data_IF_787072424560
#
_entry.id   IF_787072424560
#
_cell.length_a   1.000
_cell.length_b   1.000
_cell.length_c   1.000
_cell.angle_alpha   90.00
_cell.angle_beta   90.00
_cell.angle_gamma   90.00
#
_symmetry.space_group_name_H-M   'P 1'
#
loop_
_entity.id
_entity.type
_entity.pdbx_description
1 polymer ?
#
# COMPACT_ATOMS: atom_id res chain seq x y z
N UNK A 1 -34.30 39.12 -21.11
CA UNK A 1 -33.01 39.70 -20.06
C UNK A 1 -33.18 38.16 -19.38
N UNK A 2 -34.32 37.36 -18.66
CA UNK A 2 -34.21 36.70 -18.42
C UNK A 2 -33.93 35.11 -18.59
N UNK A 3 -34.49 34.75 -19.80
CA UNK A 3 -34.28 33.56 -20.53
C UNK A 3 -32.82 33.87 -21.26
N UNK A 4 -32.00 34.72 -21.56
CA UNK A 4 -31.18 34.33 -21.98
C UNK A 4 -30.19 33.80 -21.04
N UNK A 5 -30.12 33.89 -19.54
CA UNK A 5 -29.89 34.16 -18.12
C UNK A 5 -29.59 32.54 -17.92
N UNK A 6 -31.50 31.82 -17.95
CA UNK A 6 -31.68 30.61 -17.83
C UNK A 6 -30.33 29.99 -19.19
N UNK A 7 -30.89 30.08 -20.39
CA UNK A 7 -29.92 28.66 -21.46
C UNK A 7 -28.41 29.36 -20.93
N UNK A 8 -28.21 30.24 -20.19
CA UNK A 8 -26.50 30.56 -20.34
C UNK A 8 -26.00 29.30 -18.87
N UNK A 9 -27.20 29.76 -17.87
CA UNK A 9 -27.18 28.46 -16.84
C UNK A 9 -27.55 27.25 -17.09
N UNK A 10 -28.20 26.45 -17.77
CA UNK A 10 -28.50 25.49 -18.09
C UNK A 10 -27.51 25.01 -18.70
N UNK A 11 -27.09 25.57 -19.95
CA UNK A 11 -25.72 24.82 -20.40
C UNK A 11 -24.51 24.89 -19.54
N UNK A 12 -24.07 25.66 -18.97
CA UNK A 12 -22.80 25.61 -17.90
C UNK A 12 -23.32 24.36 -16.68
N UNK A 13 -24.52 24.00 -16.12
CA UNK A 13 -24.81 22.94 -16.12
C UNK A 13 -24.42 21.44 -17.09
N UNK A 14 -25.25 21.51 -17.90
CA UNK A 14 -24.68 20.19 -18.78
C UNK A 14 -23.54 20.12 -19.02
N UNK A 15 -22.44 20.98 -19.05
CA UNK A 15 -20.75 21.22 -19.45
C UNK A 15 -20.38 20.36 -18.04
N UNK A 16 -20.83 20.78 -17.19
CA UNK A 16 -20.25 20.69 -15.45
C UNK A 16 -20.78 19.10 -15.13
N UNK A 17 -22.04 19.05 -15.86
CA UNK A 17 -22.34 17.39 -15.63
C UNK A 17 -21.40 16.19 -16.69
N UNK A 18 -21.02 16.78 -17.79
CA UNK A 18 -20.59 15.79 -18.84
C UNK A 18 -19.29 16.00 -18.88
N UNK A 19 -18.49 16.21 -17.07
CA UNK A 19 -17.04 15.58 -16.81
C UNK A 19 -16.76 14.87 -15.87
N UNK A 20 -17.50 13.86 -15.81
CA UNK A 20 -17.62 12.30 -15.03
C UNK A 20 -16.88 11.40 -16.12
N UNK A 21 -15.55 11.88 -16.47
CA UNK A 21 -15.22 10.51 -17.41
C UNK A 21 -15.49 9.41 -17.00
N UNK A 22 -15.10 8.53 -17.85
CA UNK A 22 -15.22 6.86 -17.52
C UNK A 22 -14.61 6.53 -16.23
N UNK A 23 -15.41 5.78 -15.34
CA UNK A 23 -14.96 5.13 -14.35
C UNK A 23 -14.90 3.74 -14.24
N UNK A 24 -14.06 3.30 -13.80
CA UNK A 24 -13.48 2.05 -13.97
C UNK A 24 -13.77 1.40 -12.48
N UNK A 25 -14.75 0.48 -11.93
CA UNK A 25 -14.95 0.04 -10.54
C UNK A 25 -13.79 -1.33 -10.81
N UNK A 26 -13.87 -1.60 -9.64
CA UNK A 26 -12.54 -2.71 -9.30
C UNK A 26 -12.83 -3.00 -7.74
N UNK A 27 -12.44 -4.62 -7.16
CA UNK A 27 -12.60 -5.21 -5.93
C UNK A 27 -11.33 -5.56 -5.64
N UNK A 28 -11.05 -5.19 -4.24
CA UNK A 28 -9.88 -5.60 -3.32
C UNK A 28 -10.58 -6.37 -2.38
N UNK A 29 -10.27 -7.70 -1.76
CA UNK A 29 -10.20 -8.49 -0.61
C UNK A 29 -9.07 -8.69 -0.09
N UNK A 30 -9.19 -7.75 1.15
CA UNK A 30 -7.98 -8.35 2.13
C UNK A 30 -8.56 -9.03 2.96
N UNK A 31 -7.34 -9.95 3.47
CA UNK A 31 -7.71 -10.84 4.72
C UNK A 31 -7.07 -10.11 5.82
N UNK A 32 -6.17 -9.64 5.84
CA UNK A 32 -5.94 -8.36 6.90
C UNK A 32 -6.52 -6.73 7.42
N UNK A 33 -6.13 -6.33 8.33
CA UNK A 33 -6.54 -5.43 8.45
C UNK A 33 -6.73 -4.24 7.30
N UNK A 34 -7.26 -2.91 7.18
CA UNK A 34 -7.31 -2.15 6.74
C UNK A 34 -7.19 -0.99 7.43
N UNK A 35 -7.16 -0.47 8.50
CA UNK A 35 -6.75 0.71 9.45
C UNK A 35 -6.12 1.29 8.88
N UNK A 36 -6.57 2.68 9.32
CA UNK A 36 -6.09 4.17 8.70
C UNK A 36 -6.78 3.87 6.97
N UNK A 37 -7.38 3.16 5.60
CA UNK A 37 -8.02 3.52 5.23
C UNK A 37 -8.99 4.07 5.40
N UNK A 38 -10.08 4.60 4.45
CA UNK A 38 -11.38 5.45 4.23
C UNK A 38 -11.60 5.83 2.75
N UNK A 39 -13.02 5.92 2.69
CA UNK A 39 -13.79 5.91 1.76
C UNK A 39 -12.91 7.58 1.45
N UNK A 40 -13.19 7.85 -0.36
CA UNK A 40 -11.66 8.95 -0.79
C UNK A 40 -10.52 8.89 -0.29
N UNK A 41 -9.83 7.82 -0.14
CA UNK A 41 -8.61 7.36 0.16
C UNK A 41 -8.00 7.08 -1.17
N UNK A 42 -7.30 7.76 -1.35
CA UNK A 42 -5.93 7.41 -2.77
C UNK A 42 -5.99 5.89 -2.84
N UNK A 43 -5.93 5.52 -4.37
CA UNK A 43 -5.74 4.62 -5.18
C UNK A 43 -4.00 5.41 -5.99
N UNK A 44 -2.96 4.32 -5.67
CA UNK A 44 -2.21 4.97 -6.82
C UNK A 44 -1.47 3.84 -7.57
N UNK A 45 -1.29 4.47 -8.40
CA UNK A 45 -0.37 3.13 -9.78
C UNK A 45 1.20 3.13 -9.76
N UNK A 46 2.29 2.43 -9.16
CA UNK A 46 3.55 3.11 -9.17
C UNK A 46 3.90 4.35 -8.22
N UNK A 47 3.31 4.62 -7.51
CA UNK A 47 2.69 5.39 -6.80
C UNK A 47 2.42 7.33 -7.30
N UNK A 48 1.79 6.51 -8.28
CA UNK A 48 1.09 8.19 -9.38
C UNK A 48 -0.27 7.75 -8.85
N UNK A 49 -1.10 9.09 -8.15
CA UNK A 49 -2.30 8.93 -8.46
C UNK A 49 -3.63 8.77 -9.50
N UNK A 50 -4.56 7.40 -9.24
CA UNK A 50 -5.12 7.23 -10.35
C UNK A 50 -6.47 7.15 -9.86
N UNK A 51 -7.05 6.98 -8.79
CA UNK A 51 -8.36 7.04 -8.75
C UNK A 51 -8.66 7.36 -6.89
N UNK A 52 -9.54 6.23 -6.51
CA UNK A 52 -10.08 6.41 -5.08
C UNK A 52 -10.57 5.36 -4.52
N UNK A 53 -10.63 5.43 -2.97
CA UNK A 53 -11.19 4.19 -2.42
C UNK A 53 -12.81 4.81 -2.58
N UNK A 54 -13.96 3.85 -2.97
CA UNK A 54 -15.37 4.14 -3.08
C UNK A 54 -16.12 3.52 -2.06
N UNK A 55 -15.65 2.67 -1.16
CA UNK A 55 -16.21 1.98 -0.33
C UNK A 55 -15.49 0.89 0.51
N UNK A 56 -15.46 0.74 1.52
CA UNK A 56 -15.06 -0.50 2.40
C UNK A 56 -16.46 -1.18 3.25
N UNK A 57 -16.28 -1.88 3.41
CA UNK A 57 -17.23 -3.20 4.14
C UNK A 57 -16.64 -4.49 4.58
N UNK A 58 -16.77 -5.19 4.92
CA UNK A 58 -16.88 -6.48 5.93
C UNK A 58 -17.89 -7.41 5.60
N UNK A 59 -17.00 -8.33 4.38
CA UNK A 59 -17.97 -9.61 4.23
C UNK A 59 -18.29 -10.27 5.03
N UNK A 60 -19.04 -11.50 4.45
CA UNK A 60 -19.65 -12.29 5.61
C UNK A 60 -18.79 -13.53 6.01
N UNK A 61 -17.44 -13.61 5.30
CA UNK A 61 -16.67 -14.28 5.88
C UNK A 61 -15.41 -13.72 5.95
N UNK A 62 -15.76 -12.68 6.84
CA UNK A 62 -14.66 -11.73 7.77
C UNK A 62 -13.67 -10.96 7.06
N UNK A 63 -14.04 -10.97 5.52
CA UNK A 63 -12.64 -10.30 4.88
C UNK A 63 -13.28 -8.97 4.42
N UNK A 64 -11.99 -7.73 4.45
CA UNK A 64 -12.17 -6.28 4.31
C UNK A 64 -12.29 -5.95 2.83
N UNK A 65 -13.36 -6.21 2.31
CA UNK A 65 -13.37 -5.80 0.66
C UNK A 65 -13.63 -4.39 0.75
N UNK A 66 -12.82 -3.69 -0.15
CA UNK A 66 -12.27 -2.25 -0.61
C UNK A 66 -12.69 -2.06 -1.87
N UNK A 67 -14.17 -1.26 -2.86
CA UNK A 67 -14.46 -0.79 -3.83
C UNK A 67 -13.43 0.43 -4.17
N UNK A 68 -12.88 0.11 -5.50
CA UNK A 68 -11.95 1.43 -6.01
C UNK A 68 -12.59 1.88 -6.95
N UNK A 69 -12.42 2.86 -7.50
CA UNK A 69 -12.79 3.80 -8.67
C UNK A 69 -11.42 4.24 -9.23
N UNK A 70 -11.25 3.67 -10.39
CA UNK A 70 -10.17 4.21 -11.20
C UNK A 70 -10.36 5.25 -12.45
N UNK A 71 -9.73 5.93 -12.94
CA UNK A 71 -9.37 6.83 -13.64
C UNK A 71 -8.63 6.26 -15.16
N UNK A 72 -9.69 5.80 -16.18
CA UNK A 72 -9.11 4.90 -17.37
C UNK A 72 -7.76 5.55 -17.98
N UNK A 73 -7.94 7.62 -17.91
CA UNK A 73 -7.16 8.08 -18.84
C UNK A 73 -6.37 8.27 -18.21
N UNK A 74 -6.03 7.78 -16.65
CA UNK A 74 -4.65 8.10 -16.25
C UNK A 74 -3.76 6.49 -16.19
N UNK A 75 -4.30 5.40 -16.07
CA UNK A 75 -3.88 4.35 -16.34
C UNK A 75 -4.95 2.97 -16.69
N UNK A 76 -4.55 2.11 -17.79
CA UNK A 76 -5.29 1.03 -17.77
C UNK A 76 -4.83 0.01 -17.04
N UNK A 77 -5.11 -0.92 -16.48
CA UNK A 77 -5.01 -1.97 -15.49
C UNK A 77 -5.00 -3.54 -16.62
N UNK A 78 -3.54 -3.94 -16.00
CA UNK A 78 -3.73 -5.30 -16.98
C UNK A 78 -3.67 -6.62 -16.00
N UNK A 79 -3.72 -7.68 -16.75
CA UNK A 79 -3.25 -8.98 -15.86
C UNK A 79 -2.17 -8.98 -15.07
N UNK A 80 -2.19 -9.24 -13.77
CA UNK A 80 -0.99 -9.63 -12.83
C UNK A 80 -0.53 -8.13 -12.32
N UNK A 81 -1.56 -7.28 -12.27
CA UNK A 81 -1.47 -6.09 -11.41
C UNK A 81 -2.28 -6.98 -9.83
N UNK A 82 -1.19 -6.10 -8.86
CA UNK A 82 -1.74 -6.71 -7.33
C UNK A 82 -1.87 -5.43 -6.61
N UNK A 83 -2.77 -5.39 -5.89
CA UNK A 83 -3.05 -4.37 -4.79
C UNK A 83 -2.31 -4.62 -3.49
N UNK A 84 -1.56 -3.35 -2.90
CA UNK A 84 -1.58 -3.61 -1.19
C UNK A 84 -1.74 -2.27 -0.78
N UNK A 85 -1.96 -2.30 1.04
CA UNK A 85 -1.96 -1.10 1.88
C UNK A 85 -0.25 -0.82 1.89
N UNK A 86 -0.88 1.12 1.49
CA UNK A 86 0.93 1.38 2.01
C UNK A 86 0.25 2.82 2.47
N UNK A 87 1.42 3.52 3.20
CA UNK A 87 1.41 4.47 3.94
C UNK A 87 1.78 5.64 3.14
N UNK A 88 0.57 6.33 3.18
CA UNK A 88 0.28 7.63 2.63
C UNK A 88 1.28 8.70 3.28
N UNK A 89 0.50 8.73 4.61
CA UNK A 89 1.18 9.12 5.72
C UNK A 89 1.67 8.55 6.82
N UNK A 90 3.00 8.29 7.37
CA UNK A 90 3.47 7.66 8.47
C UNK A 90 3.16 8.92 10.17
N UNK A 91 3.21 10.23 9.64
CA UNK A 91 2.74 11.01 10.40
C UNK A 91 1.20 11.00 11.53
N UNK A 92 0.36 10.55 10.50
CA UNK A 92 -1.33 10.22 10.44
C UNK A 92 -1.80 9.08 10.47
N UNK A 93 -0.72 8.27 10.16
CA UNK A 93 -1.17 6.60 10.23
C UNK A 93 -2.40 6.27 8.99
N UNK A 94 -2.48 7.41 7.93
CA UNK A 94 -3.08 7.16 6.68
C UNK A 94 -2.69 6.42 5.82
N UNK A 95 -3.66 5.71 5.56
CA UNK A 95 -3.30 4.55 4.24
C UNK A 95 -3.69 4.81 2.88
N UNK A 96 -2.86 4.48 1.99
CA UNK A 96 -3.63 4.27 0.66
C UNK A 96 -3.31 2.87 -0.28
N UNK A 97 -4.39 3.13 -1.32
CA UNK A 97 -4.35 1.77 -1.74
C UNK A 97 -3.26 1.55 -2.87
N UNK A 98 -2.09 0.86 -2.81
CA UNK A 98 -1.29 0.80 -4.09
C UNK A 98 -1.53 -0.42 -5.21
N UNK A 99 -1.40 0.25 -6.39
CA UNK A 99 -1.50 -1.33 -7.35
C UNK A 99 -0.25 -1.12 -7.96
N UNK A 100 0.67 -2.16 -8.46
CA UNK A 100 1.84 -2.59 -8.64
C UNK A 100 1.98 -4.00 -9.99
N UNK A 101 2.95 -4.29 -10.87
CA UNK A 101 2.77 -5.29 -11.79
C UNK A 101 1.46 -5.27 -13.01
N UNK A 102 1.01 -6.30 -13.15
CA UNK A 102 0.79 -6.07 -14.68
C UNK A 102 1.62 -5.98 -15.63
N UNK A 103 1.25 -6.85 -16.39
CA UNK A 103 2.39 -7.02 -17.71
C UNK A 103 1.41 -5.91 -19.07
N UNK A 104 2.11 -4.73 -19.33
CA UNK A 104 1.45 -3.95 -20.44
C UNK A 104 1.20 -4.91 -21.87
N UNK A 105 1.37 -6.27 -22.06
CA UNK A 105 1.80 -7.11 -23.12
C UNK A 105 0.13 -7.85 -22.91
N UNK A 106 -0.06 -7.95 -21.57
CA UNK A 106 -0.99 -8.89 -21.30
C UNK A 106 -2.26 -8.18 -21.45
N UNK A 107 -3.64 -8.97 -21.41
CA UNK A 107 -4.81 -8.74 -21.41
C UNK A 107 -5.29 -7.98 -20.26
N UNK A 108 -5.92 -6.77 -20.94
CA UNK A 108 -6.16 -5.70 -20.03
C UNK A 108 -7.60 -5.97 -19.16
N UNK A 109 -7.04 -5.47 -17.77
CA UNK A 109 -8.47 -6.31 -16.84
C UNK A 109 -9.56 -5.32 -16.86
N UNK A 110 -10.67 -6.12 -17.20
CA UNK A 110 -11.86 -5.54 -17.49
C UNK A 110 -12.07 -4.85 -16.13
N UNK A 111 -13.47 -3.92 -16.17
CA UNK A 111 -13.97 -2.86 -14.70
C UNK A 111 -14.71 -4.43 -14.14
N UNK A 112 -15.20 -4.30 -12.83
CA UNK A 112 -15.68 -5.41 -11.95
C UNK A 112 -14.70 -6.29 -11.56
N UNK A 113 -13.77 -6.59 -12.17
CA UNK A 113 -12.59 -7.31 -11.86
C UNK A 113 -11.83 -7.38 -10.60
N UNK A 114 -11.57 -8.67 -9.70
CA UNK A 114 -11.23 -8.22 -8.34
C UNK A 114 -9.92 -8.50 -8.64
N UNK A 115 -9.07 -7.60 -8.05
CA UNK A 115 -7.59 -7.42 -7.99
C UNK A 115 -7.07 -8.19 -6.89
N UNK A 116 -5.88 -9.20 -7.46
CA UNK A 116 -5.59 -9.71 -6.06
C UNK A 116 -4.71 -8.96 -5.09
N UNK A 117 -4.16 -9.34 -3.90
CA UNK A 117 -3.55 -8.76 -3.30
C UNK A 117 -2.24 -9.21 -3.21
N UNK A 118 -0.94 -8.36 -3.04
CA UNK A 118 0.16 -8.81 -3.36
C UNK A 118 0.84 -8.33 -1.50
N UNK A 119 1.95 -8.67 -2.02
CA UNK A 119 2.91 -7.90 -0.39
C UNK A 119 2.82 -6.62 -0.32
N UNK A 120 2.94 -6.15 0.90
CA UNK A 120 3.42 -4.69 0.91
C UNK A 120 4.27 -4.28 1.28
N UNK A 121 5.12 -3.01 1.20
CA UNK A 121 6.60 -2.67 1.79
C UNK A 121 6.43 -2.93 3.47
N UNK A 122 5.38 -3.22 4.13
CA UNK A 122 5.41 -3.29 5.46
C UNK A 122 5.92 -4.48 5.98
N UNK A 123 4.92 -5.57 5.28
CA UNK A 123 5.16 -6.83 5.47
C UNK A 123 6.72 -7.46 4.91
N UNK A 124 7.35 -6.35 4.20
CA UNK A 124 8.66 -6.69 3.40
C UNK A 124 9.33 -6.47 4.79
N UNK A 125 9.16 -5.16 5.35
CA UNK A 125 9.88 -4.45 6.18
C UNK A 125 10.10 -5.45 7.53
N UNK A 126 8.46 -6.21 7.38
CA UNK A 126 8.82 -6.82 9.08
C UNK A 126 9.03 -8.25 9.02
N UNK A 127 9.56 -8.70 8.19
CA UNK A 127 9.75 -9.62 7.77
C UNK A 127 11.72 -9.76 7.81
N UNK A 128 12.11 -8.66 7.07
CA UNK A 128 13.44 -8.52 7.58
C UNK A 128 13.98 -7.89 8.85
N UNK A 129 13.23 -7.23 9.29
CA UNK A 129 13.06 -7.36 10.62
C UNK A 129 13.43 -7.93 11.66
N UNK A 130 13.17 -8.87 11.65
CA UNK A 130 12.44 -10.43 12.30
C UNK A 130 14.10 -11.28 11.71
N UNK A 131 14.21 -11.26 10.67
CA UNK A 131 15.57 -11.54 10.21
C UNK A 131 16.47 -11.04 10.88
N UNK A 132 16.65 -9.71 11.11
CA UNK A 132 17.85 -8.83 11.60
C UNK A 132 17.13 -9.28 13.26
N UNK A 133 16.78 -9.36 13.96
CA UNK A 133 16.83 -9.58 14.95
C UNK A 133 16.87 -11.36 15.24
N UNK A 134 16.92 -12.22 14.99
CA UNK A 134 17.28 -13.64 14.91
C UNK A 134 18.93 -13.49 14.92
N UNK A 135 19.32 -12.96 13.50
CA UNK A 135 20.54 -12.59 13.25
C UNK A 135 21.57 -12.43 14.77
N UNK A 136 20.80 -11.07 15.15
CA UNK A 136 21.44 -10.26 16.37
C UNK A 136 21.17 -11.64 17.74
N UNK A 137 20.28 -11.91 17.62
CA UNK A 137 20.20 -12.91 18.94
C UNK A 137 21.54 -14.16 18.48
N UNK A 138 21.31 -14.40 17.24
CA UNK A 138 22.74 -15.52 17.42
C UNK A 138 23.88 -14.92 17.58
N UNK A 139 24.24 -13.65 16.98
CA UNK A 139 25.47 -13.01 17.14
C UNK A 139 25.69 -13.14 18.97
N UNK A 140 24.82 -12.50 19.80
CA UNK A 140 24.59 -12.51 21.01
C UNK A 140 25.12 -13.53 21.14
N UNK A 141 24.53 -15.05 20.84
CA UNK A 141 24.62 -15.67 21.63
C UNK A 141 26.48 -16.38 21.81
N UNK A 142 26.46 -16.58 20.13
CA UNK A 142 28.02 -16.72 20.05
C UNK A 142 29.25 -15.88 20.73
N UNK A 143 28.48 -14.33 21.04
CA UNK A 143 29.60 -13.82 21.63
C UNK A 143 29.70 -13.90 23.08
N UNK A 144 28.35 -14.28 23.57
CA UNK A 144 28.60 -15.08 25.28
C UNK A 144 29.46 -16.66 24.95
N UNK A 145 29.28 -17.61 24.45
CA UNK A 145 30.16 -18.36 24.16
C UNK A 145 31.53 -18.62 23.78
N UNK A 146 31.61 -17.49 22.91
CA UNK A 146 32.95 -17.14 23.03
C UNK A 146 33.80 -16.52 24.64
N UNK A 147 33.21 -15.61 25.34
CA UNK A 147 33.44 -15.13 26.34
C UNK A 147 33.53 -16.12 27.48
N UNK A 148 32.50 -17.55 27.15
CA UNK A 148 33.04 -18.17 28.12
C UNK A 148 34.07 -19.15 28.31
N UNK A 149 34.54 -19.62 27.13
CA UNK A 149 35.80 -20.26 26.79
C UNK A 149 36.95 -19.39 26.94
N UNK A 150 36.96 -18.28 27.25
CA UNK A 150 38.03 -17.17 27.63
C UNK A 150 38.66 -17.24 28.86
N UNK A 151 39.84 -17.42 28.98
CA UNK A 151 40.97 -17.90 30.18
C UNK A 151 40.66 -16.51 31.14
N UNK A 152 40.41 -16.33 32.32
CA UNK A 152 40.11 -15.63 33.19
C UNK A 152 41.23 -14.39 32.88
N UNK A 153 42.49 -14.29 32.65
CA UNK A 153 43.34 -13.21 31.89
C UNK A 153 43.19 -12.34 30.48
N UNK A 154 42.33 -12.83 29.73
CA UNK A 154 42.34 -12.60 28.48
C UNK A 154 41.57 -11.07 28.33
N UNK A 155 40.31 -11.34 29.41
CA UNK A 155 39.53 -10.12 28.78
C UNK A 155 40.35 -9.09 29.48
N UNK A 156 41.17 -9.10 30.94
CA UNK A 156 41.39 -7.53 31.62
C UNK A 156 43.06 -7.44 30.34
N UNK A 157 43.18 -8.13 29.46
CA UNK A 157 43.98 -7.43 28.32
C UNK A 157 43.22 -6.47 27.41
N UNK A 158 42.27 -7.19 26.81
CA UNK A 158 41.42 -6.55 26.16
C UNK A 158 40.66 -5.18 26.12
N UNK A 159 40.36 -5.46 27.80
CA UNK A 159 39.98 -4.27 28.24
C UNK A 159 41.12 -2.68 28.50
N UNK A 160 42.05 -3.53 28.86
CA UNK A 160 43.57 -2.40 28.68
C UNK A 160 43.58 -1.96 27.42
N UNK A 161 43.28 -2.74 26.75
CA UNK A 161 43.95 -2.32 24.95
C UNK A 161 43.06 -1.29 24.19
N UNK A 162 41.76 -1.25 24.90
CA UNK A 162 40.36 -0.75 24.81
C UNK A 162 40.29 0.77 25.53
N UNK A 163 41.47 0.84 26.48
CA UNK A 163 41.19 2.11 27.11
C UNK A 163 41.68 3.32 26.37
N UNK A 164 41.52 4.71 25.89
CA UNK A 164 42.34 5.47 25.53
C UNK A 164 43.12 6.23 26.02
#
# INVERSE_FOLDING_TARGET
MLLSAALIFGGLMIIAGYRQGERYNYLVVFDKTVLGLYKGGMVQFMGVPVGTVENIYVSRDGKANVDLVIDPTKVILHKGVEASLEYYSFATGTMCVALKGGDPTAEELPPGSIIPTGSSLIDSFSSEASDLMATFNRIAEKIDEGLQDMPEGELAKIVQEIKP
#
